data_IF_061851629087
#
_entry.id   IF_061851629087
#
_cell.length_a   1.000
_cell.length_b   1.000
_cell.length_c   1.000
_cell.angle_alpha   90.00
_cell.angle_beta   90.00
_cell.angle_gamma   90.00
#
_symmetry.space_group_name_H-M   'P 1'
#
loop_
_entity.id
_entity.type
_entity.pdbx_description
1 polymer ?
#
# COMPACT_ATOMS: atom_id res chain seq x y z
N UNK A 1 -9.84 27.15 12.13
CA UNK A 1 -8.18 27.47 11.90
C UNK A 1 -7.29 27.61 12.71
N UNK A 2 -7.66 27.86 14.00
CA UNK A 2 -6.33 28.54 14.88
C UNK A 2 -5.94 27.42 15.54
N UNK A 3 -6.22 26.20 16.07
CA UNK A 3 -5.63 25.53 16.80
C UNK A 3 -4.60 24.45 16.48
N UNK A 4 -4.42 24.32 15.00
CA UNK A 4 -3.44 23.62 14.56
C UNK A 4 -2.14 24.69 14.26
N UNK A 5 -2.68 26.13 14.65
CA UNK A 5 -1.47 27.12 14.38
C UNK A 5 -0.48 26.71 16.19
N UNK A 6 -1.31 26.43 16.56
CA UNK A 6 -0.45 26.68 18.34
C UNK A 6 0.16 25.27 18.40
N UNK A 7 0.08 24.03 17.63
CA UNK A 7 0.44 22.98 17.75
C UNK A 7 1.92 22.97 17.07
N UNK A 8 1.77 24.04 15.80
CA UNK A 8 2.69 24.07 14.57
C UNK A 8 3.44 25.17 15.40
N UNK A 9 3.23 26.30 15.86
CA UNK A 9 4.38 27.07 16.49
C UNK A 9 5.25 26.74 17.05
N UNK A 10 5.05 25.33 17.98
CA UNK A 10 5.36 24.84 19.30
C UNK A 10 6.26 23.94 17.99
N UNK A 11 6.20 23.16 17.42
CA UNK A 11 7.22 22.34 16.77
C UNK A 11 8.42 23.21 15.69
N UNK A 12 7.82 24.44 14.86
CA UNK A 12 8.36 25.15 14.08
C UNK A 12 9.68 25.96 14.86
N UNK A 13 9.51 26.60 15.99
CA UNK A 13 10.60 27.62 16.85
C UNK A 13 11.34 27.12 17.56
N UNK A 14 11.99 25.15 17.25
CA UNK A 14 13.06 25.02 17.98
C UNK A 14 12.58 24.45 19.07
N UNK A 15 11.42 24.93 19.90
CA UNK A 15 10.82 24.45 21.32
C UNK A 15 10.03 23.38 21.31
N UNK A 16 10.91 22.16 21.47
CA UNK A 16 10.20 21.27 22.16
C UNK A 16 10.50 21.45 23.82
N UNK A 17 10.78 22.92 24.05
CA UNK A 17 10.69 23.59 25.37
C UNK A 17 9.18 23.91 25.55
N UNK A 18 8.37 23.53 25.21
CA UNK A 18 6.85 24.39 26.14
C UNK A 18 6.18 23.23 26.39
N UNK A 19 6.42 22.05 26.46
CA UNK A 19 5.73 20.71 26.81
C UNK A 19 7.12 20.35 28.15
N UNK A 20 6.70 20.24 29.22
CA UNK A 20 7.22 19.76 30.04
C UNK A 20 7.84 18.94 29.58
N UNK A 21 9.48 18.85 29.78
CA UNK A 21 10.64 18.12 29.44
C UNK A 21 10.15 16.41 30.25
N UNK A 22 8.69 16.32 30.60
CA UNK A 22 8.77 15.45 31.22
C UNK A 22 8.29 14.19 30.61
N UNK A 23 7.66 13.95 29.39
CA UNK A 23 6.81 13.30 28.50
C UNK A 23 7.43 12.50 27.13
N UNK A 24 7.45 11.56 27.45
CA UNK A 24 7.96 10.50 26.31
C UNK A 24 7.73 10.91 24.81
N UNK A 25 7.81 10.92 23.94
CA UNK A 25 8.11 10.67 22.70
C UNK A 25 6.44 10.02 22.02
N UNK A 26 7.01 8.63 22.55
CA UNK A 26 5.80 8.32 22.44
C UNK A 26 4.18 8.78 23.21
N UNK A 27 4.19 8.89 24.17
CA UNK A 27 3.28 9.99 24.87
C UNK A 27 2.97 10.90 24.16
N UNK A 28 4.08 11.50 23.55
CA UNK A 28 3.19 12.82 22.47
C UNK A 28 2.65 12.16 20.92
N UNK A 29 3.59 11.10 20.69
CA UNK A 29 3.07 11.04 19.28
C UNK A 29 1.60 10.15 19.14
N UNK A 30 1.14 9.35 20.83
CA UNK A 30 -0.29 8.95 20.93
C UNK A 30 -1.52 10.32 21.04
N UNK A 31 -0.91 11.15 21.78
CA UNK A 31 -2.17 12.35 21.82
C UNK A 31 -1.91 13.48 20.94
N UNK A 32 -1.25 13.45 19.77
CA UNK A 32 -1.06 13.86 18.47
C UNK A 32 -1.89 12.79 17.81
N UNK A 33 -2.01 11.49 17.43
CA UNK A 33 -2.72 11.06 16.73
C UNK A 33 -4.42 11.71 16.32
N UNK A 34 -5.11 11.66 17.52
CA UNK A 34 -6.71 12.21 17.24
C UNK A 34 -6.83 13.80 16.22
N UNK A 35 -5.78 14.71 16.90
CA UNK A 35 -5.53 15.98 15.90
C UNK A 35 -4.94 15.94 14.39
N UNK A 36 -3.94 15.25 14.53
CA UNK A 36 -3.55 14.60 12.93
C UNK A 36 -4.60 14.02 11.67
N UNK A 37 -5.50 12.96 12.62
CA UNK A 37 -6.51 12.30 11.63
C UNK A 37 -7.63 13.23 11.88
N UNK A 38 -7.44 14.14 12.64
CA UNK A 38 -8.66 15.36 12.44
C UNK A 38 -8.80 16.40 11.41
N UNK A 39 -7.33 16.86 11.60
CA UNK A 39 -5.85 17.87 10.43
C UNK A 39 -6.44 17.41 8.95
N UNK A 40 -6.14 15.85 8.29
CA UNK A 40 -5.92 15.21 7.68
C UNK A 40 -7.65 14.95 6.67
N UNK A 41 -8.49 14.86 7.91
CA UNK A 41 -10.05 14.93 7.54
C UNK A 41 -10.48 16.19 7.43
N UNK A 42 -10.29 17.34 7.30
CA UNK A 42 -10.43 18.60 6.95
C UNK A 42 -10.41 18.98 5.97
N UNK A 43 -12.15 19.50 5.10
CA UNK A 43 -11.98 19.76 4.15
C UNK A 43 -11.55 21.04 3.39
N UNK A 44 -11.24 22.16 2.77
CA UNK A 44 -9.99 21.94 2.00
C UNK A 44 -8.47 21.35 2.52
N UNK A 45 -8.32 20.17 2.98
CA UNK A 45 -6.77 20.02 3.01
C UNK A 45 -5.77 20.82 2.24
N UNK A 46 -4.99 21.67 2.50
CA UNK A 46 -4.19 22.39 1.56
C UNK A 46 -2.69 21.33 1.83
N UNK A 47 -2.41 21.32 0.74
CA UNK A 47 -0.74 20.81 0.33
C UNK A 47 0.33 21.56 1.46
N UNK A 48 0.07 22.81 2.15
CA UNK A 48 1.27 23.26 2.96
C UNK A 48 0.27 22.39 4.39
N UNK A 49 -0.89 22.11 4.82
CA UNK A 49 -1.54 21.39 6.02
C UNK A 49 -0.89 19.88 5.61
N UNK A 50 -0.51 19.60 4.97
CA UNK A 50 -0.08 17.90 4.79
C UNK A 50 1.05 17.74 4.67
N UNK A 51 2.14 18.75 4.14
CA UNK A 51 3.87 18.80 4.23
C UNK A 51 4.04 19.02 6.22
N UNK A 52 3.15 20.16 6.74
CA UNK A 52 3.47 20.05 8.27
C UNK A 52 2.98 19.45 8.79
N UNK A 53 2.06 18.57 8.60
CA UNK A 53 2.11 17.09 9.33
C UNK A 53 2.83 16.18 9.33
N UNK A 54 3.36 16.40 8.26
CA UNK A 54 4.28 15.09 7.64
C UNK A 54 6.00 15.12 8.63
N UNK A 55 6.22 16.77 8.15
CA UNK A 55 7.25 17.08 9.55
C UNK A 55 7.50 17.46 10.64
N UNK A 56 5.85 17.48 11.12
CA UNK A 56 5.50 17.18 12.72
C UNK A 56 5.70 15.61 12.89
N UNK A 57 5.24 15.02 11.81
CA UNK A 57 5.09 13.24 12.73
C UNK A 57 6.14 13.00 12.51
N UNK A 58 7.51 13.45 11.37
CA UNK A 58 8.62 12.80 11.30
C UNK A 58 9.61 13.33 11.96
N UNK A 59 8.95 14.42 13.23
CA UNK A 59 10.00 15.39 14.06
C UNK A 59 9.94 14.69 15.80
N UNK A 60 8.08 14.05 15.53
CA UNK A 60 8.08 13.41 16.24
C UNK A 60 8.70 12.04 16.60
N UNK A 61 8.89 10.93 15.24
CA UNK A 61 9.36 10.03 15.00
C UNK A 61 10.52 10.26 15.46
N UNK A 62 11.43 10.91 15.26
CA UNK A 62 13.19 10.83 15.50
C UNK A 62 13.23 10.67 16.74
N UNK A 63 12.68 11.22 18.05
CA UNK A 63 12.56 10.68 19.54
C UNK A 63 11.98 9.55 19.72
N UNK A 64 11.35 8.78 18.90
CA UNK A 64 10.68 7.50 19.20
C UNK A 64 11.57 6.60 18.89
N UNK A 65 12.37 5.40 19.45
CA UNK A 65 12.89 4.11 19.26
C UNK A 65 12.58 3.08 18.59
N UNK A 66 13.45 2.70 17.23
CA UNK A 66 12.66 1.63 16.76
C UNK A 66 12.57 0.41 17.50
N UNK A 67 11.27 -0.16 16.70
CA UNK A 67 10.68 -1.23 17.22
C UNK A 67 10.26 -1.03 19.20
N UNK A 68 10.21 -0.24 19.57
CA UNK A 68 9.80 0.51 20.77
C UNK A 68 8.42 0.25 20.99
N UNK A 69 6.99 0.64 20.12
CA UNK A 69 5.97 0.94 20.03
C UNK A 69 5.55 -0.91 20.48
N UNK A 70 4.53 -0.99 21.71
CA UNK A 70 3.85 -1.89 21.28
C UNK A 70 2.69 -2.26 20.73
N UNK A 71 2.46 -3.92 20.96
CA UNK A 71 1.01 -4.28 20.29
C UNK A 71 -0.24 -3.69 21.22
N UNK A 72 -0.19 -2.63 22.77
CA UNK A 72 -1.88 -2.32 23.15
C UNK A 72 -1.89 -0.80 22.21
N UNK A 73 -0.61 -0.41 21.67
CA UNK A 73 -1.06 0.82 21.53
C UNK A 73 -1.80 0.75 19.96
N UNK A 74 -1.59 -0.31 18.98
CA UNK A 74 -1.84 -0.02 17.29
C UNK A 74 -3.41 0.36 17.38
N UNK A 75 -4.38 0.27 18.24
CA UNK A 75 -5.85 0.34 18.30
C UNK A 75 -6.16 1.78 17.27
N UNK A 76 -5.18 2.90 17.73
CA UNK A 76 -4.79 4.49 17.44
C UNK A 76 -4.43 4.38 15.98
N UNK A 77 -3.31 3.53 15.32
CA UNK A 77 -2.34 3.96 14.56
C UNK A 77 -2.98 3.62 13.07
N UNK A 78 -4.12 2.33 13.22
CA UNK A 78 -4.28 2.54 11.11
C UNK A 78 -5.17 3.28 10.71
N UNK A 79 -6.04 4.28 11.85
CA UNK A 79 -6.39 5.34 11.22
C UNK A 79 -5.40 6.50 11.19
N UNK A 80 -4.61 6.78 11.24
CA UNK A 80 -3.46 7.62 11.28
C UNK A 80 -2.98 6.77 9.78
N UNK A 81 -2.22 6.03 9.71
CA UNK A 81 -2.20 5.22 7.98
C UNK A 81 -2.69 4.89 7.40
N UNK A 82 -4.35 5.15 7.40
CA UNK A 82 -5.45 5.21 6.43
C UNK A 82 -5.28 6.37 6.07
N UNK A 83 -5.45 7.62 6.86
CA UNK A 83 -5.66 9.34 6.16
C UNK A 83 -4.31 9.45 6.00
N UNK A 84 -3.23 9.27 5.75
CA UNK A 84 -2.04 9.95 5.57
C UNK A 84 -1.94 8.82 4.03
N UNK A 85 -2.60 7.56 4.16
CA UNK A 85 -2.34 6.93 2.54
C UNK A 85 -3.81 8.24 1.51
N UNK A 86 -4.90 8.27 2.27
CA UNK A 86 -5.73 9.33 1.84
C UNK A 86 -5.12 10.64 1.20
N UNK A 87 -3.71 10.87 1.96
CA UNK A 87 -3.48 12.21 1.58
C UNK A 87 -2.30 12.13 0.03
N UNK A 88 -1.79 10.63 0.16
CA UNK A 88 -0.84 10.73 -1.20
C UNK A 88 -1.73 10.72 -2.08
N UNK A 89 -3.29 10.32 -2.59
CA UNK A 89 -4.08 10.40 -3.47
C UNK A 89 -4.32 11.26 -4.27
N UNK A 90 -4.21 12.65 -3.09
CA UNK A 90 -4.91 13.78 -3.74
C UNK A 90 -4.05 14.18 -5.09
N UNK A 91 -4.88 14.53 -6.14
CA UNK A 91 -4.42 14.47 -7.26
C UNK A 91 -3.26 15.59 -7.50
N UNK A 92 -3.25 16.64 -7.05
CA UNK A 92 -2.58 17.53 -6.78
C UNK A 92 -1.22 17.80 -6.13
N UNK A 93 -0.69 16.66 -5.04
CA UNK A 93 0.13 16.67 -4.59
C UNK A 93 1.47 16.44 -5.24
N UNK A 94 2.69 17.53 -5.40
CA UNK A 94 4.02 17.57 -5.92
C UNK A 94 4.80 15.86 -5.63
N UNK A 95 4.83 15.39 -6.33
CA UNK A 95 5.74 13.76 -6.40
C UNK A 95 6.19 13.68 -4.77
N UNK A 96 6.92 15.03 -4.85
CA UNK A 96 7.72 14.98 -3.14
C UNK A 96 7.39 14.60 -2.27
N UNK A 97 5.87 15.27 -2.28
CA UNK A 97 5.16 15.45 -1.03
C UNK A 97 4.23 14.26 -0.82
N UNK A 98 3.80 12.70 -2.00
CA UNK A 98 3.49 11.70 -2.28
C UNK A 98 4.72 10.67 -1.33
N UNK A 99 5.82 11.07 -1.81
CA UNK A 99 7.36 10.72 -1.34
C UNK A 99 7.15 10.69 0.13
N UNK A 100 6.96 11.63 0.83
CA UNK A 100 7.29 12.39 1.93
C UNK A 100 6.51 11.50 2.87
N UNK A 101 5.11 11.80 2.69
CA UNK A 101 4.06 10.83 3.21
C UNK A 101 4.45 9.37 3.22
N UNK A 102 4.72 8.51 2.41
CA UNK A 102 4.95 6.89 2.23
C UNK A 102 6.18 6.98 3.22
N UNK A 103 7.17 7.39 3.08
CA UNK A 103 8.36 7.96 3.93
C UNK A 103 7.94 7.50 5.39
N UNK A 104 6.77 8.66 5.57
CA UNK A 104 6.38 9.02 6.73
C UNK A 104 5.81 7.90 7.73
N UNK A 105 5.02 7.47 6.73
CA UNK A 105 4.20 6.04 7.15
C UNK A 105 5.42 5.07 7.48
N UNK A 106 5.81 5.07 6.18
CA UNK A 106 7.27 3.65 6.45
C UNK A 106 7.81 4.09 8.22
N UNK A 107 8.00 4.82 8.12
CA UNK A 107 9.09 5.38 9.40
C UNK A 107 8.17 5.34 10.87
N UNK A 108 7.15 5.63 10.40
CA UNK A 108 5.98 5.46 11.99
C UNK A 108 5.59 3.70 11.75
N UNK A 109 5.75 3.15 10.79
CA UNK A 109 5.75 1.65 11.28
C UNK A 109 6.78 0.85 11.84
N UNK A 110 8.14 1.46 11.27
CA UNK A 110 9.30 1.25 12.09
C UNK A 110 9.58 1.30 12.89
N UNK A 111 8.46 2.27 14.16
CA UNK A 111 8.65 2.44 15.19
C UNK A 111 7.96 1.06 16.04
N UNK A 112 6.65 0.65 15.31
CA UNK A 112 6.66 -0.98 16.28
C UNK A 112 7.21 -2.12 16.05
N UNK A 113 6.75 -3.22 16.96
CA UNK A 113 7.00 -4.28 17.25
C UNK A 113 7.11 -4.62 15.52
N UNK A 114 7.72 -6.06 15.19
CA UNK A 114 7.53 -6.25 13.95
C UNK A 114 5.58 -7.21 13.63
N UNK A 115 5.42 -7.75 14.48
CA UNK A 115 3.86 -8.07 15.00
C UNK A 115 3.15 -6.98 14.97
N UNK A 116 3.29 -6.10 15.61
CA UNK A 116 2.20 -4.54 15.17
C UNK A 116 2.27 -4.34 14.17
N UNK A 117 3.27 -4.31 13.45
CA UNK A 117 3.88 -3.85 12.47
C UNK A 117 2.72 -4.37 11.39
N UNK A 118 2.85 -5.91 11.56
CA UNK A 118 2.52 -7.10 10.70
C UNK A 118 0.55 -7.11 10.61
N UNK A 119 0.20 -6.72 11.92
CA UNK A 119 -1.17 -6.34 12.18
C UNK A 119 -1.75 -4.67 11.94
N UNK A 120 -1.06 -3.95 11.66
CA UNK A 120 -1.65 -2.36 11.00
C UNK A 120 -1.28 -2.91 9.27
N UNK A 121 -0.87 -3.24 9.18
CA UNK A 121 -0.43 -4.10 7.72
C UNK A 121 -1.87 -5.00 7.37
N UNK A 122 -2.07 -5.74 7.94
CA UNK A 122 -3.35 -6.30 7.89
C UNK A 122 -4.81 -5.81 8.35
N UNK A 123 -4.77 -4.64 9.06
CA UNK A 123 -5.66 -3.69 9.14
C UNK A 123 -5.64 -2.93 8.49
N UNK A 124 -5.20 -2.55 7.49
CA UNK A 124 -5.12 -1.95 6.65
C UNK A 124 -6.07 -2.21 5.38
N UNK A 125 -5.66 -3.73 4.91
CA UNK A 125 -5.67 -4.28 4.11
C UNK A 125 -7.33 -4.53 4.36
N UNK A 126 -7.52 -5.04 5.51
CA UNK A 126 -8.81 -5.33 5.56
C UNK A 126 -10.01 -4.08 5.17
N UNK A 127 -9.45 -2.54 6.00
CA UNK A 127 -10.22 -1.92 5.82
C UNK A 127 -10.53 -1.13 4.20
N UNK A 128 -9.60 -1.41 3.43
CA UNK A 128 -9.98 -1.21 1.83
C UNK A 128 -11.05 -2.14 1.54
N UNK A 129 -11.02 -3.89 2.01
CA UNK A 129 -11.70 -4.89 1.20
C UNK A 129 -12.96 -4.65 1.53
N UNK A 130 -13.28 -4.24 3.29
CA UNK A 130 -14.45 -3.85 3.38
C UNK A 130 -15.20 -2.61 3.18
N UNK A 131 -14.33 -1.61 2.60
CA UNK A 131 -15.14 -0.65 1.91
C UNK A 131 -15.15 0.27 3.57
N UNK A 132 -14.54 -0.03 4.61
CA UNK A 132 -14.44 1.02 5.55
C UNK A 132 -13.41 2.34 5.34
N UNK A 133 -12.49 2.20 4.49
CA UNK A 133 -12.10 3.89 3.73
C UNK A 133 -11.84 3.26 2.86
N UNK A 134 -12.08 4.43 1.61
CA UNK A 134 -12.32 4.36 0.19
C UNK A 134 -11.35 5.12 -0.50
N UNK A 135 -10.43 4.08 -1.26
CA UNK A 135 -9.26 4.88 -2.17
C UNK A 135 -9.37 5.18 -3.51
N UNK A 136 -9.41 6.75 -3.97
CA UNK A 136 -9.20 6.53 -5.27
C UNK A 136 -8.41 5.36 -6.19
N UNK A 137 -7.01 5.22 -6.02
CA UNK A 137 -6.35 4.62 -6.68
C UNK A 137 -5.54 3.04 -5.29
N UNK A 138 -7.16 2.46 -5.26
CA UNK A 138 -7.09 1.34 -4.66
C UNK A 138 -6.07 0.45 -5.17
N UNK A 139 -5.63 0.02 -5.77
CA UNK A 139 -5.43 -0.83 -6.84
C UNK A 139 -3.65 -0.33 -6.26
N UNK A 140 -3.34 0.51 -6.54
CA UNK A 140 -2.07 1.20 -5.83
C UNK A 140 -1.30 1.09 -5.09
N UNK A 141 -2.50 1.49 -4.08
CA UNK A 141 -2.38 1.42 -2.41
C UNK A 141 -1.85 -0.20 -1.83
N UNK A 142 -2.85 -1.00 -2.52
CA UNK A 142 -2.90 -2.34 -2.22
C UNK A 142 -1.81 -3.05 -2.93
N UNK A 143 -1.52 -2.33 -3.57
CA UNK A 143 0.32 -2.93 -4.18
C UNK A 143 1.01 -2.70 -3.62
N UNK A 144 1.29 -1.24 -2.71
CA UNK A 144 2.20 -0.37 -1.86
C UNK A 144 1.99 -1.47 -1.14
N UNK A 145 0.89 -1.69 0.40
CA UNK A 145 0.96 -2.93 1.16
C UNK A 145 1.62 -4.32 0.47
N UNK A 146 1.07 -4.67 -0.47
CA UNK A 146 1.66 -5.76 -0.34
C UNK A 146 3.08 -5.87 -0.43
N UNK A 147 3.53 -4.91 -1.31
CA UNK A 147 5.17 -4.81 -1.25
C UNK A 147 5.49 -4.58 -0.11
N UNK A 148 5.37 -3.76 0.72
CA UNK A 148 5.83 -3.34 2.29
C UNK A 148 5.67 -5.03 2.74
N UNK A 149 4.57 -5.63 2.72
CA UNK A 149 4.37 -6.63 3.04
C UNK A 149 5.97 -7.91 2.91
N UNK A 150 6.27 -8.21 1.23
CA UNK A 150 6.66 -8.24 0.84
C UNK A 150 8.33 -8.70 1.74
N UNK A 151 8.88 -6.87 1.93
CA UNK A 151 9.99 -6.57 2.38
C UNK A 151 10.31 -6.31 3.58
N UNK A 152 9.50 -7.17 4.21
CA UNK A 152 9.47 -7.62 5.65
C UNK A 152 9.56 -9.23 5.73
N UNK A 153 9.30 -9.89 5.08
CA UNK A 153 9.67 -11.39 4.50
C UNK A 153 10.54 -11.74 5.35
N UNK A 154 12.19 -10.85 4.65
CA UNK A 154 13.65 -11.24 4.98
C UNK A 154 13.72 -10.92 6.32
N UNK A 155 12.75 -9.88 7.07
CA UNK A 155 13.51 -9.03 7.83
C UNK A 155 12.61 -10.02 9.65
N UNK A 156 11.58 -11.03 8.99
CA UNK A 156 11.73 -11.22 10.63
C UNK A 156 10.51 -12.73 10.11
N UNK A 157 10.60 -13.58 11.18
CA UNK A 157 9.93 -15.15 10.84
C UNK A 157 8.09 -14.84 11.39
N UNK A 158 7.75 -13.52 12.05
CA UNK A 158 6.94 -13.44 12.22
C UNK A 158 5.78 -13.35 10.79
N UNK A 159 6.50 -12.64 9.88
CA UNK A 159 5.91 -12.39 8.32
C UNK A 159 5.68 -13.78 7.99
N UNK A 160 6.81 -14.14 8.01
CA UNK A 160 6.64 -16.04 7.34
C UNK A 160 5.45 -16.50 7.77
N UNK A 161 5.74 -16.87 9.07
CA UNK A 161 4.28 -17.51 9.70
C UNK A 161 3.19 -17.18 9.47
N UNK A 162 2.66 -16.16 9.09
CA UNK A 162 1.49 -15.24 8.60
C UNK A 162 1.09 -14.97 7.29
N UNK A 163 2.23 -15.68 6.15
CA UNK A 163 1.59 -16.01 4.67
C UNK A 163 0.72 -16.29 4.24
N UNK A 164 0.22 -17.61 5.01
CA UNK A 164 -0.49 -18.05 4.44
C UNK A 164 -2.32 -17.56 5.02
N UNK A 165 -2.64 -16.49 6.22
CA UNK A 165 -3.93 -15.40 6.46
C UNK A 165 -3.43 -14.21 5.45
N UNK A 166 -1.97 -14.04 4.87
CA UNK A 166 -1.96 -12.91 3.91
C UNK A 166 -2.75 -13.29 2.37
N UNK A 167 -1.72 -14.62 2.27
CA UNK A 167 -2.83 -15.01 0.92
C UNK A 167 -4.08 -15.61 1.04
N UNK A 168 -4.57 -15.65 1.63
CA UNK A 168 -6.30 -15.53 2.33
C UNK A 168 -6.73 -14.53 2.25
N UNK A 169 -6.59 -13.13 2.59
CA UNK A 169 -7.12 -12.25 2.80
C UNK A 169 -6.38 -11.85 0.98
N UNK A 170 -5.56 -11.84 0.05
CA UNK A 170 -5.24 -11.37 -1.23
C UNK A 170 -6.16 -12.05 -1.85
N UNK A 171 -6.63 -13.82 -1.70
CA UNK A 171 -7.71 -14.48 -2.62
C UNK A 171 -8.73 -13.72 -2.95
N UNK A 172 -9.11 -13.08 -1.73
CA UNK A 172 -10.42 -12.37 -1.44
C UNK A 172 -10.74 -11.01 -2.32
N UNK A 173 -9.94 -10.62 -3.36
CA UNK A 173 -9.72 -8.81 -3.71
C UNK A 173 -10.51 -9.39 -5.47
N UNK A 174 -11.61 -8.92 -5.59
CA UNK A 174 -11.72 -9.25 -6.90
C UNK A 174 -12.53 -7.80 -7.95
N UNK A 175 -11.72 -7.93 -8.90
CA UNK A 175 -11.81 -6.64 -9.59
C UNK A 175 -12.89 -6.93 -10.78
N UNK A 176 -13.44 -5.83 -11.15
CA UNK A 176 -14.38 -6.12 -12.69
C UNK A 176 -13.61 -6.00 -13.58
N UNK A 177 -12.69 -5.07 -13.48
CA UNK A 177 -11.77 -4.73 -14.50
C UNK A 177 -10.18 -4.76 -14.77
N UNK A 178 -9.75 -6.06 -15.40
CA UNK A 178 -7.88 -6.60 -14.79
C UNK A 178 -7.29 -5.11 -14.90
N UNK A 179 -7.68 -4.01 -16.02
CA UNK A 179 -6.67 -2.54 -15.88
C UNK A 179 -6.93 -1.52 -14.84
N UNK A 180 -7.40 -1.81 -13.91
CA UNK A 180 -7.88 -1.04 -13.17
C UNK A 180 -7.20 -1.60 -12.00
N UNK A 181 -6.98 -2.63 -11.82
CA UNK A 181 -6.02 -3.76 -10.78
C UNK A 181 -5.34 -4.37 -11.32
N UNK A 182 -4.09 -3.53 -12.16
CA UNK A 182 -3.05 -3.90 -12.85
C UNK A 182 -1.86 -4.12 -11.75
N UNK A 183 -2.10 -2.47 -10.97
CA UNK A 183 -0.94 -2.93 -10.12
C UNK A 183 -1.11 -3.50 -8.90
N UNK A 184 -2.44 -4.01 -8.41
CA UNK A 184 -2.12 -5.14 -7.49
C UNK A 184 -1.83 -6.55 -7.99
N UNK A 185 -2.63 -6.94 -8.90
CA UNK A 185 -1.87 -8.37 -9.93
C UNK A 185 -0.40 -8.38 -9.71
N UNK A 186 0.12 -7.08 -10.75
CA UNK A 186 1.64 -7.16 -10.44
C UNK A 186 2.45 -7.53 -8.77
N UNK A 187 1.65 -6.35 -8.25
CA UNK A 187 2.19 -6.86 -6.56
C UNK A 187 2.15 -8.15 -6.09
N UNK A 188 0.85 -8.62 -6.75
CA UNK A 188 0.44 -9.88 -6.13
C UNK A 188 1.84 -11.55 -6.68
N UNK A 189 2.07 -11.43 -7.75
CA UNK A 189 2.69 -12.03 -8.91
C UNK A 189 3.89 -12.10 -8.67
N UNK A 190 4.87 -10.55 -8.19
CA UNK A 190 5.57 -10.32 -7.54
C UNK A 190 5.98 -10.70 -5.88
N UNK A 191 5.15 -11.29 -5.11
CA UNK A 191 4.89 -11.55 -3.98
C UNK A 191 5.23 -13.06 -4.10
N UNK A 192 4.18 -13.72 -4.98
CA UNK A 192 4.97 -15.02 -5.28
C UNK A 192 6.12 -16.04 -5.92
N UNK A 193 6.76 -15.09 -6.62
CA UNK A 193 7.75 -15.13 -6.97
C UNK A 193 8.85 -15.35 -6.23
N UNK A 194 8.33 -13.90 -5.43
CA UNK A 194 9.63 -13.76 -4.10
C UNK A 194 9.68 -15.09 -3.05
N UNK A 195 8.36 -16.13 -3.10
CA UNK A 195 8.29 -16.51 -2.08
C UNK A 195 8.88 -17.87 -2.76
N UNK A 196 8.58 -18.19 -4.08
CA UNK A 196 9.14 -19.10 -4.82
C UNK A 196 10.98 -19.17 -4.76
N UNK A 197 11.58 -18.18 -4.89
CA UNK A 197 12.71 -17.67 -5.09
C UNK A 197 13.60 -17.78 -3.93
N UNK A 198 12.71 -17.57 -2.24
CA UNK A 198 13.38 -17.60 -1.03
C UNK A 198 12.89 -19.18 -0.67
N UNK A 199 12.02 -20.16 -1.69
CA UNK A 199 11.80 -21.63 -1.21
C UNK A 199 11.00 -21.70 0.33
N UNK A 200 9.93 -20.41 0.50
CA UNK A 200 9.35 -20.42 1.47
C UNK A 200 8.16 -21.06 1.45
N UNK A 201 7.49 -22.31 2.63
CA UNK A 201 6.29 -22.35 2.57
C UNK A 201 5.83 -23.47 0.96
N UNK A 202 6.54 -24.85 0.34
CA UNK A 202 6.07 -25.50 -0.55
C UNK A 202 4.52 -25.80 -0.89
N UNK A 203 4.13 -26.06 0.43
CA UNK A 203 2.70 -26.13 0.43
C UNK A 203 1.80 -25.29 0.34
N UNK A 204 2.10 -24.43 0.51
CA UNK A 204 1.25 -22.67 1.10
C UNK A 204 1.06 -22.52 -0.71
N UNK A 205 2.82 -22.69 -1.25
CA UNK A 205 3.23 -22.47 -2.86
C UNK A 205 2.25 -23.28 -3.82
N UNK A 206 1.74 -24.45 -3.38
CA UNK A 206 0.97 -24.65 -4.43
C UNK A 206 -0.31 -24.58 -4.17
N UNK A 207 -1.09 -24.33 -3.32
CA UNK A 207 -2.41 -23.58 -2.69
C UNK A 207 -2.82 -22.79 -3.77
N UNK A 208 -1.30 -21.37 -3.36
CA UNK A 208 -1.68 -20.44 -4.02
C UNK A 208 -1.56 -20.55 -6.06
N UNK A 209 -0.81 -21.51 -6.17
CA UNK A 209 -0.89 -22.02 -7.78
C UNK A 209 -2.25 -21.90 -8.03
N UNK A 210 -3.32 -22.70 -7.36
CA UNK A 210 -4.53 -23.21 -7.31
C UNK A 210 -5.41 -22.50 -7.05
N UNK A 211 -5.41 -21.13 -6.15
CA UNK A 211 -6.50 -20.40 -5.87
C UNK A 211 -6.56 -19.05 -6.64
N UNK A 212 -4.78 -18.86 -7.12
CA UNK A 212 -4.69 -16.84 -7.42
C UNK A 212 -4.26 -16.96 -8.90
N UNK A 213 -3.10 -18.37 -9.12
CA UNK A 213 -2.14 -18.14 -10.34
C UNK A 213 -3.01 -18.91 -11.65
N UNK A 214 -3.51 -19.69 -11.58
CA UNK A 214 -4.38 -20.32 -12.29
C UNK A 214 -5.63 -19.84 -12.84
N UNK A 215 -6.28 -19.57 -11.89
CA UNK A 215 -7.44 -18.17 -12.18
C UNK A 215 -6.92 -17.42 -13.14
N UNK A 216 -6.34 -16.31 -12.38
CA UNK A 216 -5.41 -15.11 -12.85
C UNK A 216 -4.88 -15.41 -14.50
N UNK A 217 -4.82 -16.62 -14.70
CA UNK A 217 -3.74 -17.52 -16.08
C UNK A 217 -5.52 -17.20 -17.34
N UNK A 218 -6.20 -17.67 -16.65
CA UNK A 218 -7.91 -17.63 -17.57
C UNK A 218 -7.92 -16.05 -17.71
N UNK A 219 -8.06 -15.15 -16.62
CA UNK A 219 -8.60 -14.20 -16.39
C UNK A 219 -7.28 -13.34 -17.95
N UNK A 220 -6.13 -13.23 -17.43
CA UNK A 220 -5.25 -12.78 -18.55
C UNK A 220 -5.95 -13.45 -20.27
N UNK A 221 -5.75 -14.60 -20.39
CA UNK A 221 -5.99 -15.23 -21.42
C UNK A 221 -7.63 -14.14 -22.22
N UNK A 222 -8.66 -14.70 -20.93
CA UNK A 222 -9.41 -13.69 -21.52
C UNK A 222 -9.75 -12.45 -22.37
N UNK A 223 -8.97 -11.22 -21.16
CA UNK A 223 -8.31 -9.90 -21.49
C UNK A 223 -7.77 -9.94 -22.69
N UNK A 224 -7.14 -10.92 -23.26
CA UNK A 224 -6.20 -10.62 -24.53
C UNK A 224 -7.13 -11.09 -25.64
N UNK A 225 -8.25 -12.07 -25.66
CA UNK A 225 -8.88 -11.83 -26.75
C UNK A 225 -10.14 -10.78 -26.54
N UNK A 226 -9.99 -9.99 -25.70
CA UNK A 226 -11.22 -9.07 -25.31
C UNK A 226 -10.32 -7.79 -26.03
N UNK A 227 -9.06 -7.68 -26.40
CA UNK A 227 -8.21 -6.94 -26.93
C UNK A 227 -7.75 -6.86 -28.32
N UNK A 228 -7.77 -8.40 -28.68
CA UNK A 228 -7.70 -8.53 -30.10
C UNK A 228 -9.19 -9.15 -30.74
N UNK A 229 -9.99 -8.48 -30.14
CA UNK A 229 -11.54 -8.06 -30.86
C UNK A 229 -11.89 -6.85 -31.01
N UNK A 230 -11.31 -6.32 -29.94
CA UNK A 230 -11.46 -4.76 -30.07
C UNK A 230 -10.63 -4.57 -31.05
N UNK A 231 -9.31 -4.81 -31.06
CA UNK A 231 -8.03 -4.62 -32.16
C UNK A 231 -8.95 -4.60 -33.58
N UNK A 232 -9.57 -5.32 -33.84
CA UNK A 232 -10.07 -6.29 -35.24
C UNK A 232 -11.67 -5.35 -35.39
N UNK A 233 -11.93 -4.58 -34.41
CA UNK A 233 -13.48 -3.81 -34.43
C UNK A 233 -12.87 -2.08 -34.64
N UNK A 234 -11.52 -1.75 -34.01
CA UNK A 234 -11.38 -0.34 -34.10
C UNK A 234 -10.62 -0.19 -35.85
N UNK A 235 -10.25 -1.39 -36.05
CA UNK A 235 -9.48 -1.46 -37.61
C UNK A 235 -10.80 -1.30 -38.77
N UNK A 236 -11.70 -1.63 -38.18
CA UNK A 236 -13.35 -1.49 -38.96
C UNK A 236 -14.06 -0.02 -38.97
N UNK A 237 -13.67 1.09 -37.76
CA UNK A 237 -13.93 1.87 -37.24
C UNK A 237 -13.01 3.38 -37.39
N UNK A 238 -11.78 3.13 -38.09
CA UNK A 238 -10.85 3.87 -38.37
C UNK A 238 -11.25 5.28 -38.85
N UNK A 239 -12.50 5.31 -39.12
CA UNK A 239 -12.58 7.05 -39.72
C UNK A 239 -13.11 7.83 -38.83
N UNK A 240 -13.47 8.03 -37.63
CA UNK A 240 -13.87 8.88 -36.85
C UNK A 240 -12.85 9.24 -35.49
N UNK A 241 -12.42 9.86 -34.88
CA UNK A 241 -11.33 10.29 -33.82
C UNK A 241 -11.65 10.10 -32.56
N UNK A 242 -10.43 9.66 -31.88
CA UNK A 242 -10.38 9.50 -30.47
C UNK A 242 -9.22 9.67 -29.71
N UNK A 243 -9.10 10.37 -28.64
CA UNK A 243 -8.05 11.08 -28.05
C UNK A 243 -6.95 9.95 -27.65
N UNK A 244 -5.75 9.92 -28.08
CA UNK A 244 -4.65 9.53 -28.17
C UNK A 244 -4.15 9.16 -26.94
N UNK A 245 -4.55 9.82 -25.51
CA UNK A 245 -3.76 9.79 -24.44
C UNK A 245 -4.27 8.40 -23.55
N UNK A 246 -5.35 8.05 -23.50
CA UNK A 246 -6.46 6.93 -22.42
C UNK A 246 -5.47 5.69 -23.45
N UNK A 247 -5.37 5.29 -24.90
CA UNK A 247 -4.91 4.59 -25.03
C UNK A 247 -3.48 3.84 -24.83
N UNK A 248 -2.41 4.85 -24.74
CA UNK A 248 -1.00 4.56 -24.67
C UNK A 248 -1.17 3.78 -23.02
N UNK A 249 -1.50 4.07 -22.00
CA UNK A 249 -1.54 3.13 -20.40
C UNK A 249 -2.54 1.73 -20.95
N UNK A 250 -3.23 1.47 -21.95
CA UNK A 250 -4.11 0.87 -22.24
C UNK A 250 -3.36 -0.38 -22.98
N UNK A 251 -2.38 0.10 -23.26
CA UNK A 251 -1.75 -1.18 -24.27
C UNK A 251 -0.38 -1.98 -23.69
N UNK A 252 -0.27 -0.66 -22.84
CA UNK A 252 1.30 -1.67 -22.17
C UNK A 252 1.40 -1.93 -21.02
N UNK A 253 -0.43 -2.81 -20.19
CA UNK A 253 -0.73 -3.31 -19.04
C UNK A 253 -0.48 -4.33 -19.15
N UNK A 254 -1.25 -5.24 -20.50
CA UNK A 254 -1.67 -6.75 -20.72
C UNK A 254 0.10 -7.18 -20.95
N UNK A 255 0.71 -6.83 -21.51
CA UNK A 255 2.10 -7.41 -21.94
C UNK A 255 2.93 -7.81 -20.84
N UNK A 256 3.45 -6.60 -20.31
CA UNK A 256 3.54 -6.56 -18.48
C UNK A 256 2.88 -7.52 -17.51
N UNK A 257 1.88 -7.30 -17.26
CA UNK A 257 1.21 -8.92 -16.55
C UNK A 257 1.59 -10.55 -17.03
N UNK A 258 1.55 -10.24 -18.54
CA UNK A 258 1.73 -11.84 -19.07
C UNK A 258 3.30 -12.01 -19.05
N UNK A 259 4.02 -10.86 -19.03
CA UNK A 259 5.76 -11.39 -18.51
C UNK A 259 5.64 -11.50 -17.39
N UNK A 260 4.87 -11.01 -16.67
CA UNK A 260 5.23 -11.11 -14.93
C UNK A 260 4.90 -12.10 -14.76
N UNK A 261 3.22 -12.57 -15.36
CA UNK A 261 3.03 -13.87 -15.34
C UNK A 261 4.04 -15.26 -15.42
N UNK A 262 4.60 -14.99 -16.33
CA UNK A 262 5.81 -16.17 -17.09
C UNK A 262 6.77 -16.32 -16.26
N UNK A 263 7.33 -14.98 -15.89
CA UNK A 263 8.46 -15.22 -14.74
C UNK A 263 8.26 -15.73 -13.51
N UNK A 264 6.71 -15.52 -12.89
CA UNK A 264 6.71 -16.00 -11.54
C UNK A 264 6.03 -17.34 -12.05
N UNK A 265 5.34 -18.02 -12.92
CA UNK A 265 4.99 -19.30 -13.20
C UNK A 265 6.64 -20.16 -13.32
N UNK A 266 7.21 -19.65 -14.12
CA UNK A 266 8.44 -20.43 -14.05
C UNK A 266 9.37 -20.57 -12.79
N UNK A 267 10.11 -19.33 -11.81
CA UNK A 267 9.89 -19.48 -10.74
C UNK A 267 9.31 -20.38 -9.51
N UNK A 268 8.16 -20.20 -9.66
CA UNK A 268 7.36 -21.32 -8.63
C UNK A 268 7.12 -22.58 -9.03
N UNK A 269 7.07 -23.23 -10.60
CA UNK A 269 7.88 -24.73 -10.86
C UNK A 269 9.18 -25.13 -11.05
N UNK A 270 9.61 -24.49 -10.74
CA UNK A 270 11.12 -24.53 -10.31
C UNK A 270 11.29 -24.95 -8.77
N UNK A 271 10.33 -24.48 -8.05
CA UNK A 271 10.22 -24.78 -6.57
C UNK A 271 9.39 -25.48 -6.31
N UNK A 272 8.32 -26.25 -7.29
CA UNK A 272 7.27 -27.01 -6.81
C UNK A 272 7.78 -28.24 -6.87
N UNK A 273 8.45 -28.43 -8.52
CA UNK A 273 8.82 -29.80 -9.18
C UNK A 273 9.90 -29.77 -8.22
N UNK A 274 10.27 -29.52 -7.10
CA UNK A 274 12.05 -29.57 -6.55
C UNK A 274 12.04 -29.88 -5.24
#
# INVERSE_FOLDING_TARGET
MPECSYLMALTFAGEISAYPLVYSPQFLLERSVFRICRSLSSQPTNINNISMIVSLINSIIKGVQRASLSRERIVFYPEICAKLLQACERVVMVDRIRGDCVQTLEDLLNRFDHLAQLLVIKRLIWQIKHNVVRYNLESQVLAWLVDLYRRRLDQSEVFQKELGFMWGLLSEFHYESLQQSSHFHAAVLVLARYQALKRMNKSLLEEVVKSILLPFKAQLADWAQLEEISSKNDRTKLDEQTNITDLADRFDALPFLQFLYLQTWESVCAFVEH
#
